data_IF_000212751215
#
_entry.id   IF_000212751215
#
_cell.length_a   1.000
_cell.length_b   1.000
_cell.length_c   1.000
_cell.angle_alpha   90.00
_cell.angle_beta   90.00
_cell.angle_gamma   90.00
#
_symmetry.space_group_name_H-M   'P 1'
#
loop_
_entity.id
_entity.type
_entity.pdbx_description
1 polymer ?
#
# COMPACT_ATOMS: atom_id res chain seq x y z
N UNK A 1 3.92 -8.33 -8.47
CA UNK A 1 2.95 -8.37 -8.60
C UNK A 1 2.60 -7.67 -9.33
N UNK A 2 1.78 -6.86 -10.02
CA UNK A 2 1.26 -5.89 -10.94
C UNK A 2 0.04 -5.56 -10.04
N UNK A 3 0.43 -4.25 -9.69
CA UNK A 3 -0.29 -3.12 -8.95
C UNK A 3 -1.38 -2.84 -9.66
N UNK A 4 -2.62 -3.06 -9.15
CA UNK A 4 -4.16 -2.26 -10.06
C UNK A 4 -4.33 -0.98 -9.10
N UNK A 5 -4.52 -0.31 -10.33
CA UNK A 5 -4.90 1.01 -9.85
C UNK A 5 -6.44 1.30 -9.85
N UNK A 6 -6.83 1.72 -7.96
CA UNK A 6 -8.13 1.56 -7.51
C UNK A 6 -8.37 0.52 -6.40
N UNK A 7 -7.33 -0.22 -6.65
CA UNK A 7 -7.64 -1.59 -5.73
C UNK A 7 -6.77 -1.12 -4.21
N UNK A 8 -7.02 -1.75 -3.19
CA UNK A 8 -7.07 -1.67 -2.02
C UNK A 8 -6.11 -3.25 -1.53
N UNK A 9 -4.88 -2.97 -1.06
CA UNK A 9 -3.47 -4.15 -0.49
C UNK A 9 -3.97 -3.83 1.17
N UNK A 10 -3.61 -4.80 1.44
CA UNK A 10 -3.41 -4.47 2.60
C UNK A 10 -1.96 -4.89 2.91
N UNK A 11 -1.39 -3.94 3.99
CA UNK A 11 0.37 -3.98 4.49
C UNK A 11 0.66 -3.74 5.57
N UNK A 12 1.67 -4.59 5.57
CA UNK A 12 1.89 -4.47 7.40
C UNK A 12 3.35 -3.50 7.37
N UNK A 13 3.11 -3.01 8.22
CA UNK A 13 4.27 -1.84 8.75
C UNK A 13 4.91 -2.96 9.48
N UNK A 14 6.10 -1.93 9.68
CA UNK A 14 7.14 -2.54 11.01
C UNK A 14 6.39 -2.57 12.19
N UNK A 15 6.12 -1.79 12.83
CA UNK A 15 4.82 -1.87 13.91
C UNK A 15 4.51 -2.76 13.88
N UNK A 16 3.99 -3.96 13.22
CA UNK A 16 3.27 -5.33 12.82
C UNK A 16 1.94 -5.13 12.68
N UNK A 17 1.44 -3.24 12.48
CA UNK A 17 -0.11 -3.19 12.36
C UNK A 17 -0.35 -3.55 10.50
N UNK A 18 -1.52 -3.90 10.59
CA UNK A 18 -1.72 -4.46 9.12
C UNK A 18 -2.88 -3.21 8.66
N UNK A 19 -2.67 -2.06 7.46
CA UNK A 19 -3.08 -1.18 7.07
C UNK A 19 -3.53 -1.80 5.32
N UNK A 20 -5.02 -0.83 5.21
CA UNK A 20 -5.35 -0.96 3.86
C UNK A 20 -5.05 0.34 2.85
N UNK A 21 -4.30 -0.17 2.43
CA UNK A 21 -3.78 1.15 1.27
C UNK A 21 -4.50 0.83 -0.27
N UNK A 22 -4.90 1.88 -0.49
CA UNK A 22 -5.54 2.24 -2.09
C UNK A 22 -4.27 2.60 -3.10
N UNK A 23 -3.88 1.43 -3.91
CA UNK A 23 -2.93 1.78 -4.76
C UNK A 23 -3.88 2.96 -6.44
N UNK A 24 -3.00 4.33 -5.89
CA UNK A 24 -3.73 5.36 -7.13
C UNK A 24 -2.96 5.96 -8.07
N UNK A 25 -1.79 4.44 -8.27
CA UNK A 25 -0.82 4.47 -9.57
C UNK A 25 0.61 4.86 -9.10
N UNK A 26 1.54 5.15 -10.59
CA UNK A 26 2.70 5.33 -10.23
C UNK A 26 3.03 7.10 -10.66
N UNK A 27 3.46 7.78 -9.82
CA UNK A 27 3.81 8.94 -10.36
C UNK A 27 4.72 9.18 -12.09
N UNK A 28 5.17 10.29 -12.21
CA UNK A 28 5.52 10.54 -14.05
C UNK A 28 7.25 9.93 -13.30
N UNK A 29 7.57 10.19 -11.98
CA UNK A 29 8.63 9.69 -11.17
C UNK A 29 8.92 8.43 -11.33
N UNK A 30 7.85 7.37 -11.27
CA UNK A 30 8.13 6.04 -11.29
C UNK A 30 7.81 5.80 -9.93
N UNK A 31 7.36 6.36 -8.59
CA UNK A 31 6.69 6.16 -7.46
C UNK A 31 5.44 5.99 -7.51
N UNK A 32 5.34 4.89 -6.70
CA UNK A 32 3.75 4.24 -6.68
C UNK A 32 3.09 5.24 -5.34
N UNK A 33 1.60 5.80 -5.90
CA UNK A 33 1.30 6.27 -4.73
C UNK A 33 -0.16 5.65 -4.04
N UNK A 34 -0.21 5.73 -3.02
CA UNK A 34 -0.88 5.49 -1.99
C UNK A 34 -2.20 6.10 -1.60
N UNK A 35 -3.04 5.55 -1.15
CA UNK A 35 -4.11 6.36 0.00
C UNK A 35 -4.31 5.44 1.08
N UNK A 36 -4.36 6.04 2.00
CA UNK A 36 -4.75 4.83 3.40
C UNK A 36 -6.17 5.11 3.29
N UNK A 37 -7.02 3.51 3.27
CA UNK A 37 -8.06 3.68 2.84
C UNK A 37 -8.65 4.09 4.78
N UNK A 38 -8.41 4.20 5.83
CA UNK A 38 -8.30 3.74 7.43
C UNK A 38 -8.75 5.76 7.58
N UNK A 39 -7.61 6.77 7.19
CA UNK A 39 -8.07 7.90 7.41
C UNK A 39 -7.87 8.74 6.09
N UNK A 40 -7.60 7.98 5.29
CA UNK A 40 -7.79 8.93 3.35
C UNK A 40 -6.61 9.96 3.47
N UNK A 41 -5.62 9.71 3.53
CA UNK A 41 -3.91 10.57 3.71
C UNK A 41 -3.99 9.82 2.46
N UNK A 42 -3.70 10.97 1.37
CA UNK A 42 -2.24 10.03 -0.11
C UNK A 42 -0.89 10.52 0.23
N UNK A 43 -0.28 8.96 0.43
CA UNK A 43 1.13 9.63 0.40
C UNK A 43 1.75 8.60 -1.18
N UNK A 44 3.14 9.10 -1.17
CA UNK A 44 3.98 8.42 -2.32
C UNK A 44 4.46 7.39 -1.66
N UNK A 45 5.54 6.40 -1.84
CA UNK A 45 6.31 5.57 -1.93
C UNK A 45 7.48 5.96 -0.86
N UNK A 46 8.15 7.27 -1.51
CA UNK A 46 8.87 8.48 -1.16
C UNK A 46 8.89 8.93 0.40
N UNK A 47 7.36 9.19 0.47
CA UNK A 47 6.55 9.70 1.38
C UNK A 47 6.82 9.21 2.75
N UNK A 48 7.07 7.50 2.83
CA UNK A 48 6.61 6.84 3.70
C UNK A 48 8.05 6.34 4.80
N UNK A 49 7.84 7.17 6.00
CA UNK A 49 9.14 7.20 7.04
C UNK A 49 9.16 5.90 7.34
N UNK A 50 8.84 4.52 7.04
CA UNK A 50 8.46 3.78 7.95
C UNK A 50 8.50 2.48 7.04
N UNK A 51 9.83 0.90 7.63
CA UNK A 51 9.23 -0.29 6.41
C UNK A 51 8.18 -0.48 6.78
N UNK A 52 7.57 -0.61 5.21
CA UNK A 52 6.22 -1.78 4.78
C UNK A 52 6.60 -2.97 3.65
N UNK A 53 5.39 -3.61 3.69
CA UNK A 53 5.25 -4.91 3.41
C UNK A 53 3.96 -4.75 2.69
N UNK A 54 3.98 -5.33 1.09
CA UNK A 54 2.38 -5.51 0.77
C UNK A 54 2.00 -7.15 1.35
N UNK A 55 1.14 -7.68 1.77
CA UNK A 55 0.95 -8.43 2.44
C UNK A 55 0.31 -9.19 0.59
N UNK A 56 0.09 -10.32 0.82
CA UNK A 56 0.02 -11.39 -0.52
C UNK A 56 -1.90 -11.39 -0.89
N UNK A 57 -2.60 -10.90 -1.50
CA UNK A 57 -4.08 -11.18 -1.45
C UNK A 57 -3.77 -12.20 -1.85
N UNK A 58 -3.94 -13.39 -0.50
CA UNK A 58 -4.53 -14.67 -0.66
C UNK A 58 -3.54 -15.77 -0.20
N UNK A 59 -3.01 -15.19 1.10
CA UNK A 59 -2.73 -16.23 2.80
C UNK A 59 -4.20 -16.68 3.03
N UNK A 60 -5.07 -16.99 2.31
CA UNK A 60 -6.15 -17.55 3.38
C UNK A 60 -6.01 -18.84 1.99
N UNK A 61 -5.59 -19.69 3.35
CA UNK A 61 -5.71 -21.32 3.07
C UNK A 61 -4.85 -21.91 2.06
N UNK A 62 -3.85 -22.54 2.63
CA UNK A 62 -3.41 -24.29 3.13
C UNK A 62 -3.66 -24.79 4.32
#
# INVERSE_FOLDING_TARGET
>A
MELETGRIYPVRLCSGEIRAWRFEGRDGRGFAWWRDAETGVGFSEAGVLYAWELLPEGECDA
#
